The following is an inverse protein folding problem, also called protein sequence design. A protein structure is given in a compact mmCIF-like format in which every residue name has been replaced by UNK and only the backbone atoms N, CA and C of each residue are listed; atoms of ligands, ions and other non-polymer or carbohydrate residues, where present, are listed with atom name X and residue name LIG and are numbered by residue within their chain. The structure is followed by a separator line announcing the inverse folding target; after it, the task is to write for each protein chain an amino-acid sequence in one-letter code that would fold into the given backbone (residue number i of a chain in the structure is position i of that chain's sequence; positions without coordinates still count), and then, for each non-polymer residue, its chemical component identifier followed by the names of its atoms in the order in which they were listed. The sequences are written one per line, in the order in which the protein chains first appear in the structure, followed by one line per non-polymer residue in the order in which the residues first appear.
data_IF_508492885434
#
_entry.id   IF_508492885434
#
_cell.length_a   1.000
_cell.length_b   1.000
_cell.length_c   1.000
_cell.angle_alpha   90.00
_cell.angle_beta   90.00
_cell.angle_gamma   90.00
#
_symmetry.space_group_name_H-M   'P 1'
#
loop_
_entity.id
_entity.type
_entity.pdbx_description
1 polymer ?
#
# COMPACT_ATOMS: atom_id res chain seq x y z
N UNK A 1 3.86 -2.83 -15.17
CA UNK A 1 3.06 -1.81 -14.28
C UNK A 1 4.75 -1.31 -13.26
N UNK A 2 5.14 0.13 -12.73
CA UNK A 2 6.13 0.12 -12.41
C UNK A 2 6.69 -0.93 -11.38
N UNK A 3 5.63 -0.58 -10.48
CA UNK A 3 5.99 -0.82 -9.03
C UNK A 3 6.34 -2.39 -8.91
N UNK A 4 5.60 -3.32 -9.14
CA UNK A 4 5.66 -4.84 -9.50
C UNK A 4 6.81 -4.99 -9.94
N UNK A 5 7.62 -4.22 -11.33
CA UNK A 5 9.13 -4.40 -12.11
C UNK A 5 9.74 -3.66 -11.03
N UNK A 6 9.77 -2.82 -9.86
CA UNK A 6 10.64 -2.34 -9.38
C UNK A 6 10.88 -3.37 -7.94
N UNK A 7 10.08 -3.92 -7.81
CA UNK A 7 10.32 -4.69 -6.75
C UNK A 7 10.75 -6.11 -7.16
N UNK A 8 10.18 -6.45 -8.38
CA UNK A 8 10.98 -7.49 -8.67
C UNK A 8 12.41 -7.54 -9.13
N UNK A 9 13.08 -6.58 -9.58
CA UNK A 9 14.21 -6.24 -9.95
C UNK A 9 14.99 -6.16 -8.38
N UNK A 10 14.31 -5.76 -7.28
CA UNK A 10 14.80 -5.89 -5.94
C UNK A 10 14.60 -6.78 -4.98
N UNK A 11 14.22 -8.23 -5.43
CA UNK A 11 13.43 -9.03 -4.31
C UNK A 11 14.65 -9.11 -3.24
N UNK A 12 16.06 -8.99 -3.94
CA UNK A 12 16.82 -9.57 -2.68
C UNK A 12 17.54 -8.57 -1.75
N UNK A 13 17.17 -7.10 -2.26
CA UNK A 13 17.51 -5.77 -1.07
C UNK A 13 15.62 -5.39 -0.64
N UNK A 14 15.37 -6.12 -0.04
CA UNK A 14 13.67 -5.64 0.04
C UNK A 14 13.86 -4.06 1.36
N UNK A 15 14.80 -4.27 2.29
CA UNK A 15 15.30 -2.45 2.79
C UNK A 15 15.19 -1.21 1.75
N UNK A 16 15.54 -1.87 0.68
CA UNK A 16 15.76 -0.37 -0.31
C UNK A 16 14.47 -0.19 -0.93
N UNK A 17 13.63 -0.86 -0.95
CA UNK A 17 11.92 -0.75 -2.05
C UNK A 17 11.06 -0.66 -0.76
N UNK A 18 11.33 -1.09 0.41
CA UNK A 18 10.27 -0.42 1.21
C UNK A 18 10.05 0.61 1.75
N UNK A 19 10.82 1.54 2.03
CA UNK A 19 10.61 3.06 2.53
C UNK A 19 9.74 3.90 1.17
N UNK A 20 9.95 3.04 -0.30
CA UNK A 20 9.21 3.37 -1.14
C UNK A 20 7.71 2.91 -0.98
N UNK A 21 7.65 1.61 -0.98
CA UNK A 21 5.88 1.45 -0.61
C UNK A 21 5.53 2.24 0.48
N UNK A 22 5.81 2.33 1.25
CA UNK A 22 5.58 3.01 2.32
C UNK A 22 5.42 4.95 1.88
N UNK A 23 5.96 5.13 1.11
CA UNK A 23 5.88 6.42 0.45
C UNK A 23 4.74 6.83 -0.70
N UNK A 24 4.31 5.30 -1.03
CA UNK A 24 3.59 5.21 -2.17
C UNK A 24 2.47 4.85 -1.34
N UNK A 25 2.10 4.39 -0.51
CA UNK A 25 1.01 4.30 0.47
C UNK A 25 0.20 5.68 1.11
N UNK A 26 1.35 6.00 1.48
CA UNK A 26 1.02 7.46 2.24
C UNK A 26 0.30 8.46 1.13
N UNK A 27 1.14 8.55 0.21
CA UNK A 27 0.58 9.45 -1.08
C UNK A 27 -1.16 9.05 -1.49
N UNK A 28 -1.06 7.45 -1.29
CA UNK A 28 -2.75 7.23 -1.30
C UNK A 28 -3.64 7.86 -0.13
N UNK A 29 -3.50 8.14 0.58
CA UNK A 29 -4.20 8.59 1.85
C UNK A 29 -4.41 10.23 1.55
N UNK A 30 -4.08 10.50 1.01
CA UNK A 30 -4.36 11.92 0.26
C UNK A 30 -5.08 11.97 -1.08
N UNK A 31 -5.57 10.53 -1.41
CA UNK A 31 -7.18 10.23 -2.47
C UNK A 31 -7.99 10.65 -1.69
N UNK A 32 -9.26 11.97 -1.70
CA UNK A 32 -10.24 11.76 -1.53
C UNK A 32 -10.99 11.09 -1.62
N UNK A 33 -12.24 10.03 -0.82
CA UNK A 33 -12.44 8.60 -0.38
C UNK A 33 -11.55 7.37 -0.56
N UNK A 34 -10.29 7.45 -0.47
CA UNK A 34 -9.72 6.47 -1.18
C UNK A 34 -9.85 5.19 0.61
N UNK A 35 -9.91 3.54 0.26
CA UNK A 35 -10.27 3.49 1.52
C UNK A 35 -9.41 2.18 1.16
N UNK A 36 -8.44 1.41 2.06
CA UNK A 36 -7.42 0.20 2.36
C UNK A 36 -7.79 -0.73 1.74
N UNK A 37 -9.53 -1.14 1.53
CA UNK A 37 -9.70 -2.54 1.38
C UNK A 37 -9.42 -2.32 -0.02
N UNK A 38 -9.32 -1.38 -0.98
CA UNK A 38 -9.20 -1.02 -2.06
C UNK A 38 -7.56 -1.65 -2.76
N UNK A 39 -6.46 -1.40 -1.93
CA UNK A 39 -5.54 -2.67 -2.22
C UNK A 39 -6.02 -4.05 -2.52
N UNK A 40 -6.72 -4.60 -1.24
CA UNK A 40 -7.22 -5.65 -1.45
C UNK A 40 -7.99 -6.48 -2.57
N UNK A 41 -8.91 -5.36 -3.03
CA UNK A 41 -9.32 -5.47 -4.46
C UNK A 41 -8.28 -5.57 -5.86
N UNK A 42 -7.34 -4.53 -5.52
CA UNK A 42 -6.80 -4.79 -6.74
C UNK A 42 -5.61 -6.13 -6.47
N UNK A 43 -5.43 -6.28 -5.62
CA UNK A 43 -4.37 -7.75 -5.46
C UNK A 43 -5.04 -9.12 -6.11
N UNK A 44 -6.38 -8.86 -5.32
CA UNK A 44 -7.56 -10.39 -6.15
C UNK A 44 -7.86 -10.15 -7.30
N UNK A 45 -7.79 -9.26 -8.07
CA UNK A 45 -7.93 -8.74 -9.44
C UNK A 45 -6.78 -9.04 -10.19
N UNK A 46 -5.58 -8.26 -10.31
CA UNK A 46 -4.52 -8.61 -10.27
C UNK A 46 -4.00 -10.92 -10.65
N UNK A 47 -3.88 -11.03 -9.56
CA UNK A 47 -4.15 -12.70 -9.48
C UNK A 47 -5.28 -13.49 -10.40
N UNK A 48 -6.31 -12.50 -9.93
CA UNK A 48 -7.89 -13.39 -11.48
C UNK A 48 -7.17 -12.87 -12.70
N UNK A 49 -6.84 -11.99 -13.15
CA UNK A 49 -6.68 -11.82 -14.18
C UNK A 49 -5.43 -12.88 -14.68
N UNK A 50 -4.01 -13.03 -14.19
CA UNK A 50 -3.23 -13.56 -14.52
C UNK A 50 -3.62 -14.91 -14.66
N UNK A 51 -4.37 -15.79 -13.27
CA UNK A 51 -5.02 -16.77 -13.56
C UNK A 51 -5.48 -17.24 -15.30
N UNK A 52 -6.40 -15.95 -15.68
CA UNK A 52 -6.94 -16.15 -16.23
C UNK A 52 -6.09 -15.83 -17.92
N UNK A 53 -5.30 -15.36 -18.12
CA UNK A 53 -4.53 -15.01 -19.21
C UNK A 53 -3.07 -15.86 -19.59
N UNK A 54 -2.59 -16.38 -18.33
CA UNK A 54 -1.25 -17.01 -18.03
C UNK A 54 -2.07 -18.74 -18.22
N UNK A 55 -3.06 -18.48 -17.94
CA UNK A 55 -3.84 -20.36 -17.83
C UNK A 55 -2.78 -21.16 -16.81
N UNK A 56 -2.41 -22.33 -17.66
CA UNK A 56 -1.86 -23.89 -16.97
C UNK A 56 -0.50 -23.44 -16.91
N UNK A 57 0.18 -22.41 -17.39
CA UNK A 57 1.38 -21.84 -16.62
C UNK A 57 1.88 -21.06 -14.86
N UNK A 58 0.58 -20.65 -15.32
CA UNK A 58 -0.05 -19.92 -13.81
C UNK A 58 -0.11 -21.25 -12.78
N UNK A 59 0.69 -22.16 -12.70
CA UNK A 59 0.16 -23.00 -11.76
C UNK A 59 0.18 -22.71 -9.82
N UNK A 60 0.17 -23.38 -9.17
CA UNK A 60 -0.52 -22.71 -7.67
C UNK A 60 0.56 -22.51 -7.21
N UNK A 61 2.26 -23.42 -7.43
CA UNK A 61 3.65 -22.71 -6.88
C UNK A 61 3.48 -20.85 -7.15
N UNK A 62 3.69 -20.44 -8.80
CA UNK A 62 3.69 -19.11 -9.36
C UNK A 62 2.77 -18.35 -8.65
N UNK A 63 1.68 -18.97 -8.49
CA UNK A 63 0.41 -17.96 -7.98
C UNK A 63 1.00 -17.71 -6.91
N UNK A 64 1.33 -18.56 -5.88
CA UNK A 64 1.32 -18.37 -3.98
C UNK A 64 2.13 -17.53 -4.16
N UNK A 65 3.68 -17.45 -4.86
CA UNK A 65 4.41 -16.49 -4.80
C UNK A 65 4.31 -15.36 -5.04
N UNK A 66 3.84 -15.13 -6.49
CA UNK A 66 3.09 -13.66 -6.71
C UNK A 66 2.35 -13.15 -5.70
N UNK A 67 1.28 -13.94 -5.23
CA UNK A 67 0.31 -13.60 -4.12
C UNK A 67 1.32 -12.80 -2.88
N UNK A 68 2.07 -13.42 -2.33
CA UNK A 68 3.15 -13.92 -1.41
C UNK A 68 3.85 -11.97 -1.43
N UNK A 69 4.27 -11.97 -2.95
CA UNK A 69 4.94 -10.37 -3.13
C UNK A 69 4.40 -9.56 -3.07
N UNK A 70 2.59 -9.12 -3.51
CA UNK A 70 1.82 -8.66 -3.93
C UNK A 70 0.99 -8.07 -2.37
N UNK A 71 0.88 -9.71 -1.56
CA UNK A 71 0.89 -9.06 -0.18
C UNK A 71 1.89 -8.39 1.09
N UNK A 72 3.20 -8.91 0.14
CA UNK A 72 3.98 -7.70 1.08
C UNK A 72 4.02 -6.14 1.01
N UNK A 73 3.23 -6.17 -0.28
CA UNK A 73 3.84 -4.38 -1.15
C UNK A 73 2.58 -4.03 -0.62
N UNK A 74 1.55 -4.86 -0.43
CA UNK A 74 0.15 -4.24 0.45
C UNK A 74 0.28 -3.95 1.61
N UNK A 75 0.99 -4.55 2.24
CA UNK A 75 1.45 -4.43 3.70
C UNK A 75 2.20 -3.21 4.38
N UNK A 76 3.03 -2.70 2.77
CA UNK A 76 3.97 -1.64 2.87
C UNK A 76 2.85 -0.76 2.58
N UNK A 77 2.21 -0.69 1.98
CA UNK A 77 1.54 0.36 1.27
C UNK A 77 0.56 0.89 2.67
N UNK A 78 -0.48 0.14 3.21
CA UNK A 78 -1.44 0.38 4.67
C UNK A 78 -0.46 0.67 5.53
N UNK A 79 0.83 0.49 5.72
CA UNK A 79 1.67 0.71 6.84
C UNK A 79 1.81 2.64 6.72
N UNK A 80 1.89 2.69 5.23
CA UNK A 80 2.11 4.30 4.95
C UNK A 80 1.01 5.47 5.09
N UNK A 81 -0.08 4.05 4.11
CA UNK A 81 -1.40 5.09 4.60
C UNK A 81 -1.71 5.50 6.36
N UNK A 82 -1.50 4.39 7.03
CA UNK A 82 -2.08 4.51 8.03
C UNK A 82 -1.39 5.43 9.16
N UNK A 83 0.10 5.23 9.12
CA UNK A 83 1.01 6.46 9.10
C UNK A 83 0.25 8.36 9.20
N UNK A 84 0.54 8.30 7.11
CA UNK A 84 -0.41 9.54 6.92
C UNK A 84 -1.38 10.20 7.25
N UNK A 85 -2.84 9.28 7.74
CA UNK A 85 -3.67 9.59 8.58
C UNK A 85 -3.51 9.70 10.22
N UNK A 86 -2.51 9.07 10.63
CA UNK A 86 -2.47 9.09 11.33
C UNK A 86 -1.69 10.42 11.87
N UNK A 87 -0.71 11.12 11.43
CA UNK A 87 -0.14 12.29 11.95
C UNK A 87 -1.15 13.62 11.08
N UNK A 88 -2.34 12.97 9.95
CA UNK A 88 -3.26 14.32 10.14
C UNK A 88 -4.07 14.52 11.11
N UNK A 89 -4.40 13.39 11.48
CA UNK A 89 -5.39 13.79 12.84
C UNK A 89 -4.65 14.11 13.91
N UNK A 90 -2.97 13.70 14.44
CA UNK A 90 -2.51 14.57 15.28
C UNK A 90 -2.12 16.60 15.38
N UNK A 91 -2.55 16.57 13.78
CA UNK A 91 -2.05 18.15 13.08
C UNK A 91 -3.29 18.65 13.86
N UNK A 92 -4.84 18.09 13.45
CA UNK A 92 -6.17 18.41 13.35
C UNK A 92 -6.59 18.55 14.88
N UNK A 93 -6.34 17.92 15.39
CA UNK A 93 -6.20 17.59 17.04
C UNK A 93 -5.47 18.56 18.00
N UNK A 94 -4.31 18.64 17.90
CA UNK A 94 -3.37 20.09 18.13
C UNK A 94 -3.64 21.13 17.44
N UNK A 95 -4.56 21.13 16.13
CA UNK A 95 -4.85 22.81 15.97
C UNK A 95 -6.26 23.37 16.39
N UNK A 96 -7.22 22.44 16.98
CA UNK A 96 -8.17 22.71 17.24
C UNK A 96 -7.93 23.21 19.01
N UNK A 97 -6.98 22.60 19.85
CA UNK A 97 -6.39 22.64 20.82
C UNK A 97 -5.47 24.32 21.43
N UNK A 98 -4.63 24.50 19.72
CA UNK A 98 -4.72 26.17 19.72
C UNK A 98 -5.24 27.37 19.86
N UNK A 99 -6.46 26.72 19.33
CA UNK A 99 -7.80 27.84 19.00
C UNK A 99 -8.65 27.88 20.42
N UNK A 100 -8.74 26.54 21.45
CA UNK A 100 -9.28 26.78 22.97
C UNK A 100 -8.73 27.34 23.32
N UNK A 101 -7.17 27.22 23.51
CA UNK A 101 -6.66 28.16 24.67
C UNK A 101 -6.58 29.94 24.63
N UNK A 102 -6.76 30.39 23.13
CA UNK A 102 -6.90 31.72 23.21
C UNK A 102 -7.98 32.75 23.47
N UNK A 103 -8.78 31.86 24.47
CA UNK A 103 -9.86 32.24 24.69
C UNK A 103 -10.39 32.65 26.42
N UNK A 104 -9.24 32.44 26.96
CA UNK A 104 -9.31 32.72 28.12
C UNK A 104 -8.20 33.77 28.95
#
# INVERSE_FOLDING_TARGET
MKVLETVVEHMDEPEVIQPHLVALGARHATVEGYHTEYFRFYSKCLLEVWEMELGEEFIAEVRDSWKYMIDYIVRCMIQGYDISLTNQLDIFMKGDNFITLEQT
#
